data_IF_873710810626
#
_entry.id   IF_873710810626
#
_cell.length_a   1.000
_cell.length_b   1.000
_cell.length_c   1.000
_cell.angle_alpha   90.00
_cell.angle_beta   90.00
_cell.angle_gamma   90.00
#
_symmetry.space_group_name_H-M   'P 1'
#
loop_
_entity.id
_entity.type
_entity.pdbx_description
1 polymer ?
#
# COMPACT_ATOMS: atom_id res chain seq x y z
N UNK A 1 -11.76 -0.51 10.81
CA UNK A 1 -12.06 0.12 9.00
C UNK A 1 -10.84 -0.47 8.72
N UNK A 2 -10.36 -0.80 7.62
CA UNK A 2 -9.14 -0.97 6.38
C UNK A 2 -9.03 0.60 6.35
N UNK A 3 -7.92 0.76 5.71
CA UNK A 3 -7.25 2.01 5.03
C UNK A 3 -8.17 1.51 3.09
N UNK A 4 -7.67 0.74 3.10
CA UNK A 4 -7.89 0.01 1.88
C UNK A 4 -8.93 -0.89 1.69
N UNK A 5 -9.44 -1.07 0.20
CA UNK A 5 -10.23 -1.97 0.05
C UNK A 5 -9.61 -3.32 -0.59
N UNK A 6 -9.07 -3.77 0.35
CA UNK A 6 -8.50 -5.40 -0.19
C UNK A 6 -8.99 -6.49 -0.48
N UNK A 7 -10.40 -6.32 -1.52
CA UNK A 7 -11.25 -7.18 -2.60
C UNK A 7 -11.05 -7.27 -3.37
N UNK A 8 -10.32 -6.40 -4.28
CA UNK A 8 -9.66 -6.04 -5.67
C UNK A 8 -7.89 -6.53 -5.73
N UNK A 9 -7.78 -6.64 -4.39
CA UNK A 9 -6.45 -6.41 -3.99
C UNK A 9 -5.39 -7.74 -4.70
N UNK A 10 -4.57 -8.58 -5.25
CA UNK A 10 -4.11 -9.68 -5.67
C UNK A 10 -3.77 -10.67 -4.47
N UNK A 11 -3.98 -12.04 -3.85
CA UNK A 11 -3.27 -12.46 -2.92
C UNK A 11 -1.64 -12.10 -3.02
N UNK A 12 -0.84 -12.02 -3.74
CA UNK A 12 0.14 -11.87 -3.40
C UNK A 12 0.78 -10.39 -2.63
N UNK A 13 -0.24 -9.64 -3.14
CA UNK A 13 0.56 -8.77 -2.15
C UNK A 13 0.05 -8.65 -0.66
N UNK A 14 0.79 -8.13 0.40
CA UNK A 14 0.95 -8.09 1.62
C UNK A 14 0.48 -6.88 2.07
N UNK A 15 1.16 -5.82 1.36
CA UNK A 15 1.37 -4.73 2.33
C UNK A 15 0.27 -3.44 1.04
N UNK A 16 0.07 -2.81 1.64
CA UNK A 16 -0.34 -1.21 0.50
C UNK A 16 0.11 -0.08 1.17
N UNK A 17 0.60 1.02 0.58
CA UNK A 17 0.64 2.43 0.79
C UNK A 17 0.13 3.43 0.21
N UNK A 18 0.53 4.88 0.27
CA UNK A 18 0.09 5.76 -0.33
C UNK A 18 1.24 6.52 -0.12
N UNK A 19 1.80 6.79 -1.47
CA UNK A 19 2.60 8.44 -1.80
C UNK A 19 2.60 9.40 -1.18
N UNK A 20 3.41 10.55 -1.54
CA UNK A 20 3.20 11.86 -0.99
C UNK A 20 2.30 12.49 -1.76
N UNK A 21 2.08 11.94 -3.27
CA UNK A 21 1.37 12.29 -4.19
C UNK A 21 -0.15 11.62 -3.97
N UNK A 22 -0.29 10.79 -3.39
CA UNK A 22 -1.40 10.13 -3.69
C UNK A 22 -1.40 9.14 -4.50
N UNK A 23 -0.11 8.97 -5.04
CA UNK A 23 -0.30 7.24 -5.64
C UNK A 23 -0.28 6.49 -4.66
N UNK A 24 -1.16 4.83 -4.85
CA UNK A 24 -1.25 4.14 -4.11
C UNK A 24 -0.33 2.80 -4.73
N UNK A 25 0.40 1.94 -3.71
CA UNK A 25 1.79 1.38 -4.20
C UNK A 25 1.61 0.39 -3.11
N UNK A 26 1.51 -1.05 -4.08
CA UNK A 26 1.13 -2.75 -3.38
C UNK A 26 2.89 -3.55 -3.35
N UNK A 27 2.82 -3.79 -2.57
CA UNK A 27 3.73 -4.60 -2.06
C UNK A 27 3.54 -6.05 -1.42
N UNK A 28 4.82 -7.21 -1.76
CA UNK A 28 4.38 -8.68 -1.56
C UNK A 28 5.37 -8.70 -0.28
N UNK A 29 5.89 -7.47 0.04
CA UNK A 29 6.71 -7.66 1.25
C UNK A 29 6.92 -6.38 1.97
N UNK A 30 7.28 -6.17 2.95
CA UNK A 30 6.65 -4.71 3.77
C UNK A 30 8.28 -3.70 3.39
N UNK A 31 7.57 -2.53 3.03
CA UNK A 31 8.03 -1.76 1.80
C UNK A 31 8.76 -0.30 3.72
N UNK A 32 9.84 0.07 2.79
CA UNK A 32 10.09 1.54 3.67
C UNK A 32 10.21 2.42 3.18
N UNK A 33 9.49 3.47 4.24
CA UNK A 33 9.34 5.09 3.55
C UNK A 33 10.48 5.20 3.60
N UNK A 34 10.70 6.49 2.52
CA UNK A 34 12.03 7.27 2.02
C UNK A 34 11.21 8.61 2.46
N UNK A 35 10.90 9.57 3.56
CA UNK A 35 10.17 10.60 3.22
C UNK A 35 10.93 11.30 2.56
N UNK A 36 12.08 11.91 2.33
CA UNK A 36 12.94 12.79 1.77
C UNK A 36 12.60 12.76 0.11
N UNK A 37 11.97 11.72 -0.48
CA UNK A 37 11.52 11.32 -1.73
C UNK A 37 9.86 11.51 -1.51
N UNK A 38 9.61 11.65 -0.81
CA UNK A 38 8.05 11.19 -0.29
C UNK A 38 7.06 9.87 -1.42
N UNK A 39 7.62 8.82 -0.51
CA UNK A 39 7.80 7.57 -1.13
C UNK A 39 7.69 6.23 -0.42
N UNK A 40 7.25 5.55 -0.74
CA UNK A 40 7.57 3.66 -0.18
C UNK A 40 8.21 3.10 -1.35
N UNK A 41 9.00 2.25 -1.04
CA UNK A 41 9.68 1.33 -1.98
C UNK A 41 10.05 0.57 -1.15
N UNK A 42 10.28 -0.46 -2.03
CA UNK A 42 10.32 -1.79 -1.51
C UNK A 42 11.87 -1.54 -2.44
N UNK A 43 12.66 -3.06 -1.68
CA UNK A 43 13.92 -3.41 -2.18
C UNK A 43 13.59 -3.68 -3.70
N UNK A 44 12.65 -4.35 -3.95
CA UNK A 44 12.27 -4.64 -5.35
C UNK A 44 11.25 -4.39 -5.73
N UNK A 45 10.43 -3.32 -6.41
CA UNK A 45 9.12 -3.02 -6.64
C UNK A 45 8.45 -3.56 -7.72
N UNK A 46 7.02 -4.00 -7.20
CA UNK A 46 6.23 -4.50 -8.21
C UNK A 46 5.29 -3.48 -8.40
N UNK A 47 5.69 -2.38 -9.27
CA UNK A 47 4.54 -1.35 -9.74
C UNK A 47 2.81 -1.74 -10.65
N UNK A 48 2.24 -1.95 -9.13
CA UNK A 48 1.11 -1.76 -9.64
C UNK A 48 0.16 -0.61 -9.73
N UNK A 49 -0.43 -0.01 -10.64
CA UNK A 49 -1.40 1.09 -10.75
C UNK A 49 -2.49 0.70 -10.46
N UNK A 50 -2.58 0.67 -9.16
CA UNK A 50 -4.20 0.19 -8.55
C UNK A 50 -4.90 0.46 -7.43
N UNK A 51 -5.97 1.10 -7.68
CA UNK A 51 -6.28 1.82 -6.62
C UNK A 51 -6.78 3.51 -6.85
N UNK A 52 -8.04 3.73 -7.40
CA UNK A 52 -7.92 5.46 -7.23
C UNK A 52 -8.03 5.69 -6.02
N UNK A 53 -7.31 6.74 -5.73
CA UNK A 53 -6.86 7.46 -4.08
C UNK A 53 -7.57 7.16 -3.22
N UNK A 54 -7.62 5.67 -2.32
CA UNK A 54 -8.98 5.40 -1.17
C UNK A 54 -8.29 6.57 0.28
N UNK A 55 -7.19 6.67 0.46
CA UNK A 55 -6.24 7.03 1.64
C UNK A 55 -6.53 8.55 1.76
N UNK A 56 -7.31 9.36 2.61
CA UNK A 56 -7.27 10.77 2.69
C UNK A 56 -6.92 11.13 4.00
N UNK A 57 -5.46 10.13 4.69
CA UNK A 57 -4.72 10.47 5.72
C UNK A 57 -3.27 11.22 5.53
N UNK A 58 -2.48 11.12 6.42
CA UNK A 58 -0.93 11.08 6.26
C UNK A 58 -0.50 10.12 5.53
N UNK A 59 -0.15 10.38 4.26
CA UNK A 59 0.96 9.14 3.57
C UNK A 59 1.66 8.32 4.21
N UNK A 60 2.61 9.07 5.32
CA UNK A 60 3.65 8.59 6.50
C UNK A 60 2.90 7.46 7.02
N UNK A 61 1.80 7.57 7.49
CA UNK A 61 0.83 6.40 8.31
C UNK A 61 -0.25 5.64 7.32
N UNK A 62 0.06 5.89 6.24
CA UNK A 62 -0.76 4.99 5.12
C UNK A 62 -0.77 3.70 5.25
N UNK A 63 0.82 3.33 5.78
CA UNK A 63 1.39 2.05 5.49
C UNK A 63 -0.24 0.92 6.17
N UNK A 64 -0.63 -0.22 5.44
CA UNK A 64 -0.98 -1.19 5.86
C UNK A 64 -1.00 -2.99 5.36
N UNK A 65 -1.11 -3.74 6.36
CA UNK A 65 -0.92 -4.91 6.15
C UNK A 65 -2.71 -5.43 5.95
N UNK A 66 -2.22 -6.78 4.93
CA UNK A 66 -3.30 -7.15 4.75
C UNK A 66 -4.14 -7.55 6.05
N UNK A 67 -5.16 -7.70 6.13
CA UNK A 67 -5.89 -8.28 7.31
C UNK A 67 -5.74 -10.28 7.55
N UNK A 68 -5.07 -10.53 8.35
CA UNK A 68 -5.26 -12.32 8.45
C UNK A 68 -6.73 -12.39 8.83
N UNK A 69 -7.57 -13.44 7.54
CA UNK A 69 -8.94 -13.70 7.83
C UNK A 69 -9.86 -13.28 6.54
N UNK A 70 -9.35 -13.03 5.61
CA UNK A 70 -9.86 -12.65 4.60
C UNK A 70 -9.70 -13.73 3.17
N UNK A 71 -9.29 -14.79 3.48
CA UNK A 71 -9.31 -16.34 2.82
C UNK A 71 -10.37 -17.13 3.15
N UNK A 72 -11.39 -16.87 2.59
CA UNK A 72 -12.59 -17.57 2.36
C UNK A 72 -12.61 -18.88 1.50
#
# INVERSE_FOLDING_TARGET
MNKYNWAEVPLEVEWIATDSDGTVVCFDREPKCRENLGIWTPIDPLNMALLDNQYAGDWKESLEKRPVGMSE
#
